data_IF_825071943489
#
_entry.id   IF_825071943489
#
_cell.length_a   1.000
_cell.length_b   1.000
_cell.length_c   1.000
_cell.angle_alpha   90.00
_cell.angle_beta   90.00
_cell.angle_gamma   90.00
#
_symmetry.space_group_name_H-M   'P 1'
#
loop_
_entity.id
_entity.type
_entity.pdbx_description
1 polymer ?
#
# COMPACT_ATOMS: atom_id res chain seq x y z
N UNK A 1 5.11 -33.50 1.84
CA UNK A 1 5.25 -32.66 1.98
C UNK A 1 3.97 -31.92 2.88
N UNK A 2 4.20 -31.47 4.06
CA UNK A 2 2.54 -30.85 5.22
C UNK A 2 2.05 -29.48 4.23
N UNK A 3 0.68 -29.44 3.26
CA UNK A 3 0.19 -28.29 2.86
C UNK A 3 0.49 -26.59 3.64
N UNK A 4 0.85 -26.24 3.76
CA UNK A 4 1.39 -24.92 4.60
C UNK A 4 0.18 -24.01 4.93
N UNK A 5 -0.56 -24.09 5.40
CA UNK A 5 -1.66 -23.15 5.58
C UNK A 5 -0.99 -21.44 5.58
N UNK A 6 -2.39 -20.73 5.07
CA UNK A 6 -2.06 -19.51 4.97
C UNK A 6 -2.49 -18.97 5.14
N UNK A 7 -2.57 -17.46 6.10
CA UNK A 7 -3.69 -16.83 6.85
C UNK A 7 -3.12 -15.62 5.74
N UNK A 8 -4.96 -14.74 5.59
CA UNK A 8 -4.74 -13.54 4.89
C UNK A 8 -4.45 -12.07 5.89
N UNK A 9 -3.07 -11.50 4.96
CA UNK A 9 -2.22 -10.44 6.19
C UNK A 9 -3.13 -9.14 5.71
N UNK A 10 -3.41 -9.15 4.05
CA UNK A 10 -3.78 -7.70 3.88
C UNK A 10 -4.60 -7.91 2.64
N UNK A 11 -5.45 -6.65 2.36
CA UNK A 11 -6.75 -7.02 1.24
C UNK A 11 -6.43 -6.54 -0.25
N UNK A 12 -7.27 -6.80 -1.25
CA UNK A 12 -6.63 -6.57 -2.23
C UNK A 12 -6.29 -4.82 -2.84
N UNK A 13 -7.61 -4.37 -2.06
CA UNK A 13 -7.39 -2.75 -2.62
C UNK A 13 -5.74 -2.13 -1.07
N UNK A 14 -6.26 -3.14 -0.13
CA UNK A 14 -5.02 -2.73 0.77
C UNK A 14 -3.06 -2.72 -0.02
N UNK A 15 -3.02 -3.73 -0.52
CA UNK A 15 -2.23 -3.80 -1.58
C UNK A 15 -1.72 -2.90 -3.08
N UNK A 16 -3.08 -2.96 -3.73
CA UNK A 16 -3.43 -1.94 -4.65
C UNK A 16 -2.59 -0.49 -4.79
N UNK A 17 -3.41 0.01 -3.25
CA UNK A 17 -3.18 1.39 -2.87
C UNK A 17 -1.95 1.24 -2.58
N UNK A 18 -1.06 0.09 -1.46
CA UNK A 18 0.59 0.40 -1.48
C UNK A 18 1.42 0.14 -2.56
N UNK A 19 1.01 -0.39 -3.83
CA UNK A 19 2.02 -0.92 -5.52
C UNK A 19 1.44 1.00 -5.93
N UNK A 20 0.34 1.66 -6.07
CA UNK A 20 0.09 2.97 -6.02
C UNK A 20 1.47 4.08 -5.62
N UNK A 21 1.10 4.29 -4.30
CA UNK A 21 2.19 4.78 -3.78
C UNK A 21 3.62 4.96 -3.76
N UNK A 22 4.20 3.23 -3.90
CA UNK A 22 5.34 2.94 -4.07
C UNK A 22 5.95 3.39 -5.35
N UNK A 23 4.64 3.43 -6.45
CA UNK A 23 5.24 3.73 -7.66
C UNK A 23 5.45 5.22 -8.15
N UNK A 24 4.47 6.49 -7.40
CA UNK A 24 4.23 7.50 -7.00
C UNK A 24 5.96 7.34 -6.24
N UNK A 25 6.34 6.93 -5.24
CA UNK A 25 7.31 7.29 -4.69
C UNK A 25 8.22 7.32 -5.59
N UNK A 26 8.97 6.15 -6.17
CA UNK A 26 9.46 5.88 -7.11
C UNK A 26 9.96 6.94 -8.10
N UNK A 27 8.77 7.03 -8.93
CA UNK A 27 9.07 8.52 -9.53
C UNK A 27 9.53 9.67 -9.01
N UNK A 28 8.94 10.44 -7.49
CA UNK A 28 9.34 11.25 -7.04
C UNK A 28 10.54 11.44 -6.60
N UNK A 29 11.40 10.31 -5.81
CA UNK A 29 12.63 10.21 -5.63
C UNK A 29 13.64 10.36 -6.96
N UNK A 30 13.43 9.90 -8.22
CA UNK A 30 13.66 10.13 -9.35
C UNK A 30 13.99 11.63 -9.69
N UNK A 31 12.98 12.20 -9.65
CA UNK A 31 12.65 13.28 -10.52
C UNK A 31 13.54 14.86 -9.07
N UNK A 32 13.15 14.10 -7.77
CA UNK A 32 13.76 14.85 -7.02
C UNK A 32 14.93 14.72 -6.63
N UNK A 33 15.39 13.78 -6.60
CA UNK A 33 17.22 13.65 -6.32
C UNK A 33 17.47 14.58 -7.38
N UNK A 34 17.09 14.27 -9.16
CA UNK A 34 17.81 15.27 -10.27
C UNK A 34 17.62 16.40 -9.85
N UNK A 35 16.97 17.34 -9.00
CA UNK A 35 17.23 18.31 -8.70
C UNK A 35 17.75 18.57 -7.03
N UNK A 36 17.97 18.15 -6.97
CA UNK A 36 18.48 18.10 -5.20
C UNK A 36 20.35 17.98 -5.75
N UNK A 37 20.32 17.00 -6.20
CA UNK A 37 22.03 16.99 -6.68
C UNK A 37 22.70 17.09 -7.92
N UNK A 38 23.43 18.28 -8.80
CA UNK A 38 23.34 18.26 -10.13
C UNK A 38 24.19 17.31 -10.99
N UNK A 39 24.85 16.48 -10.01
CA UNK A 39 25.29 15.11 -10.48
C UNK A 39 23.77 14.28 -10.96
N UNK A 40 23.18 13.84 -10.69
CA UNK A 40 21.81 13.33 -10.88
C UNK A 40 21.24 13.75 -11.36
N UNK A 41 21.17 14.80 -12.30
CA UNK A 41 20.59 16.18 -13.39
C UNK A 41 19.61 14.83 -14.70
N UNK A 42 20.58 13.86 -15.31
CA UNK A 42 20.52 13.18 -16.13
C UNK A 42 19.19 12.43 -15.72
N UNK A 43 18.72 12.05 -14.32
CA UNK A 43 17.36 11.14 -13.88
C UNK A 43 16.43 11.94 -14.83
N UNK A 44 16.52 13.46 -15.23
CA UNK A 44 15.56 14.01 -15.66
C UNK A 44 14.90 14.12 -17.17
N UNK A 45 15.93 12.77 -17.85
CA UNK A 45 15.34 11.91 -19.14
C UNK A 45 14.78 10.68 -18.59
N UNK A 46 14.48 10.39 -17.93
CA UNK A 46 13.23 9.08 -17.68
C UNK A 46 11.76 9.90 -17.30
N UNK A 47 11.89 11.58 -17.48
CA UNK A 47 10.60 12.10 -17.95
C UNK A 47 10.35 12.44 -19.34
N UNK A 48 11.62 12.38 -19.97
CA UNK A 48 11.67 13.04 -20.86
C UNK A 48 12.47 14.64 -21.17
N UNK A 49 11.93 15.08 -20.70
CA UNK A 49 12.89 16.41 -20.55
C UNK A 49 12.92 17.06 -18.91
N UNK A 50 13.71 17.93 -18.55
CA UNK A 50 13.76 18.63 -17.38
C UNK A 50 12.30 19.50 -16.94
N UNK A 51 11.95 20.09 -17.99
CA UNK A 51 10.66 20.81 -17.90
C UNK A 51 9.60 19.89 -17.74
N UNK A 52 9.11 18.53 -18.32
CA UNK A 52 8.34 18.18 -17.84
C UNK A 52 8.38 17.35 -16.15
N UNK A 53 9.71 16.62 -16.28
CA UNK A 53 9.94 16.43 -14.73
C UNK A 53 9.43 17.08 -13.72
N UNK A 54 10.01 18.65 -14.27
CA UNK A 54 9.53 19.42 -13.01
C UNK A 54 7.79 20.07 -12.82
N UNK A 55 7.13 20.04 -14.08
CA UNK A 55 5.76 20.21 -13.82
C UNK A 55 5.27 18.81 -13.43
N UNK A 56 5.73 17.67 -13.22
CA UNK A 56 4.78 16.38 -12.76
C UNK A 56 5.22 16.11 -11.99
N UNK A 57 5.90 16.75 -11.25
CA UNK A 57 6.62 15.84 -9.95
C UNK A 57 5.58 17.00 -8.76
N UNK A 58 4.81 17.54 -8.68
CA UNK A 58 4.52 18.31 -7.66
C UNK A 58 2.78 17.31 -7.64
N UNK A 59 2.52 17.16 -9.14
CA UNK A 59 0.81 16.68 -9.20
C UNK A 59 1.43 14.70 -8.93
N UNK A 60 2.06 14.54 -9.30
CA UNK A 60 2.41 12.62 -8.77
C UNK A 60 2.65 13.06 -6.91
N UNK A 61 2.94 13.82 -6.43
CA UNK A 61 3.13 14.35 -4.86
C UNK A 61 2.05 14.04 -4.24
N UNK A 62 1.06 15.32 -4.91
CA UNK A 62 -0.47 15.27 -4.47
C UNK A 62 -0.63 13.62 -4.53
N UNK A 63 -1.09 12.98 -5.43
CA UNK A 63 -1.42 11.66 -5.77
C UNK A 63 -0.53 10.92 -4.86
N UNK A 64 0.63 10.93 -4.52
CA UNK A 64 1.10 9.95 -3.47
C UNK A 64 0.56 10.49 -1.69
N UNK A 65 0.45 11.55 -1.90
CA UNK A 65 0.12 12.30 -0.58
C UNK A 65 -1.56 11.47 -0.39
N UNK A 66 -2.30 11.36 -1.07
CA UNK A 66 -3.23 11.22 -0.82
C UNK A 66 -4.05 9.54 -0.96
N UNK A 67 -3.09 9.02 -1.53
CA UNK A 67 -2.88 7.45 -1.43
C UNK A 67 -2.40 6.98 -0.30
N UNK A 68 -1.40 7.76 0.19
CA UNK A 68 -0.67 7.60 1.42
C UNK A 68 -1.73 8.03 2.42
N UNK A 69 -2.24 9.17 2.73
CA UNK A 69 -3.11 9.35 3.56
C UNK A 69 -4.21 8.75 3.82
N UNK A 70 -5.05 7.80 3.10
CA UNK A 70 -5.57 6.43 2.73
C UNK A 70 -5.02 5.88 2.97
N UNK A 71 -3.72 4.87 3.27
CA UNK A 71 -3.35 4.12 3.65
C UNK A 71 -2.64 4.33 5.62
N UNK A 72 -3.28 5.84 5.61
CA UNK A 72 -2.74 6.17 7.20
C UNK A 72 -4.07 5.59 8.10
N UNK A 73 -5.19 6.48 7.35
CA UNK A 73 -6.80 6.47 7.68
C UNK A 73 -6.49 4.92 8.23
N UNK A 74 -6.41 4.17 7.47
CA UNK A 74 -6.63 2.25 7.50
C UNK A 74 -5.40 1.69 9.07
N UNK A 75 -4.08 2.52 8.91
CA UNK A 75 -3.64 1.07 9.43
C UNK A 75 -3.23 2.29 11.20
N UNK A 76 -3.51 3.81 11.19
CA UNK A 76 -3.06 4.31 12.09
C UNK A 76 -3.36 4.04 13.64
N UNK A 77 -4.39 3.04 13.63
CA UNK A 77 -5.16 2.18 14.82
C UNK A 77 -4.08 1.10 15.18
N UNK A 78 -3.54 0.60 14.29
CA UNK A 78 -2.74 -0.55 15.00
C UNK A 78 -1.27 -0.16 14.63
N UNK A 79 -0.91 1.05 14.69
CA UNK A 79 0.36 1.54 14.77
C UNK A 79 0.44 2.63 16.12
N UNK A 80 -0.30 2.79 16.89
CA UNK A 80 -0.02 2.87 18.85
C UNK A 80 0.95 1.93 19.23
N UNK A 81 2.15 3.19 19.81
CA UNK A 81 3.33 2.55 20.30
C UNK A 81 2.40 2.17 21.73
N UNK A 82 2.83 0.70 22.23
CA UNK A 82 2.42 0.09 23.00
C UNK A 82 3.57 -0.15 23.99
N UNK A 83 3.57 -0.65 25.40
CA UNK A 83 4.80 -1.03 26.47
C UNK A 83 5.78 -2.52 25.87
N UNK A 84 4.69 -2.63 25.13
CA UNK A 84 5.76 -3.98 23.94
C UNK A 84 6.87 -3.37 23.00
N UNK A 85 6.41 -2.65 22.30
CA UNK A 85 6.87 -1.98 21.30
C UNK A 85 8.57 -1.48 22.17
N UNK A 86 8.27 -0.45 22.94
CA UNK A 86 8.78 -0.33 23.81
C UNK A 86 10.17 -1.72 24.02
N UNK A 87 10.05 -2.45 24.90
CA UNK A 87 10.84 -3.25 24.98
C UNK A 87 11.33 -4.02 23.36
N UNK A 88 10.56 -4.19 22.51
CA UNK A 88 11.05 -4.84 21.20
C UNK A 88 12.21 -3.88 20.65
N UNK A 89 11.52 -2.44 21.04
CA UNK A 89 12.89 -1.38 20.45
C UNK A 89 14.58 -1.74 21.13
N UNK A 90 14.23 -1.82 22.45
CA UNK A 90 15.39 -1.81 23.10
C UNK A 90 16.09 -3.11 22.72
N UNK A 91 15.00 -4.32 22.54
CA UNK A 91 15.97 -5.45 22.31
C UNK A 91 16.53 -5.24 20.37
N UNK A 92 16.69 -4.47 19.86
CA UNK A 92 17.07 -4.48 18.34
C UNK A 92 18.69 -5.13 17.95
N UNK A 93 19.38 -5.16 18.88
CA UNK A 93 20.75 -5.84 18.58
C UNK A 93 20.27 -7.16 18.28
N UNK A 94 19.18 -7.63 19.48
CA UNK A 94 18.60 -9.07 19.74
C UNK A 94 18.20 -9.72 18.29
N UNK A 95 17.65 -8.85 18.21
CA UNK A 95 16.51 -8.96 16.42
C UNK A 95 17.40 -9.40 15.33
N UNK A 96 18.40 -7.96 15.11
CA UNK A 96 19.24 -8.10 14.09
C UNK A 96 20.07 -9.94 14.53
N UNK A 97 20.19 -10.01 15.52
CA UNK A 97 21.02 -11.29 15.58
C UNK A 97 19.93 -12.30 15.42
N UNK A 98 18.81 -12.24 14.86
CA UNK A 98 17.87 -13.08 14.72
C UNK A 98 17.27 -14.11 15.70
N UNK A 99 17.13 -12.95 17.18
CA UNK A 99 16.53 -13.53 18.04
C UNK A 99 15.33 -13.28 18.50
N UNK A 100 14.01 -13.70 18.38
CA UNK A 100 12.47 -13.09 18.52
C UNK A 100 12.38 -12.45 20.15
N UNK A 101 11.86 -11.63 20.42
CA UNK A 101 11.48 -10.84 21.61
C UNK A 101 10.09 -9.79 21.68
N UNK A 102 9.39 -10.39 22.57
CA UNK A 102 8.44 -9.52 22.99
C UNK A 102 7.37 -10.23 22.54
N UNK A 103 6.12 -9.65 22.60
CA UNK A 103 4.86 -10.58 22.51
C UNK A 103 4.36 -10.07 21.02
N UNK A 104 4.91 -9.65 19.70
CA UNK A 104 4.72 -8.86 19.11
C UNK A 104 2.91 -9.29 18.89
N UNK A 105 2.29 -8.15 18.50
CA UNK A 105 1.15 -7.88 17.66
C UNK A 105 1.14 -7.60 15.79
N UNK A 106 0.13 -6.86 15.68
CA UNK A 106 0.01 -7.23 13.63
C UNK A 106 1.27 -6.52 13.38
N UNK A 107 1.84 -5.34 13.85
CA UNK A 107 3.10 -4.55 13.89
C UNK A 107 4.16 -4.61 14.91
N UNK A 108 5.31 -4.81 14.86
CA UNK A 108 6.25 -4.91 15.76
C UNK A 108 7.08 -3.30 15.66
N UNK A 109 7.85 -3.08 16.79
CA UNK A 109 8.22 -1.88 17.48
C UNK A 109 8.60 -0.98 15.92
N UNK A 110 9.61 -1.26 15.83
CA UNK A 110 10.34 -0.60 14.00
C UNK A 110 9.35 -0.78 12.77
N UNK A 111 8.29 -1.07 12.42
CA UNK A 111 7.16 -1.45 11.72
C UNK A 111 6.70 0.07 11.81
N UNK A 112 5.97 -0.03 13.27
CA UNK A 112 5.51 1.79 14.10
C UNK A 112 5.95 2.43 14.03
N UNK A 113 7.64 2.53 13.74
CA UNK A 113 8.46 3.92 14.31
C UNK A 113 8.58 4.05 12.86
N UNK A 114 8.78 3.68 12.44
CA UNK A 114 9.04 3.56 10.04
C UNK A 114 7.54 4.59 10.15
N UNK A 115 6.47 4.01 10.41
CA UNK A 115 4.76 4.29 9.89
C UNK A 115 4.81 5.97 10.69
N UNK A 116 5.33 5.80 11.78
CA UNK A 116 5.15 7.43 12.19
C UNK A 116 5.90 8.24 11.71
N UNK A 117 7.56 7.59 10.85
CA UNK A 117 8.43 8.62 10.74
C UNK A 117 7.68 9.03 9.31
N UNK A 118 7.01 7.64 8.36
CA UNK A 118 7.15 7.69 6.84
C UNK A 118 5.77 9.45 7.04
N UNK A 119 4.95 8.78 8.07
CA UNK A 119 3.78 9.86 8.28
C UNK A 119 4.55 11.26 8.30
N UNK A 120 5.42 11.76 9.60
CA UNK A 120 5.75 12.92 9.85
C UNK A 120 6.28 13.63 8.29
N UNK A 121 7.23 13.18 7.69
CA UNK A 121 7.89 13.03 6.08
C UNK A 121 6.81 13.26 5.54
N UNK A 122 5.73 12.85 4.95
CA UNK A 122 4.75 12.64 4.23
C UNK A 122 4.27 13.84 4.53
N UNK A 123 3.68 14.29 5.73
CA UNK A 123 3.00 15.97 6.02
C UNK A 123 4.08 16.77 6.05
N UNK A 124 5.27 16.67 6.36
CA UNK A 124 6.06 17.89 5.97
C UNK A 124 5.90 18.01 4.15
N UNK A 125 6.39 17.33 3.56
CA UNK A 125 6.40 17.17 2.43
C UNK A 125 5.29 17.32 1.36
N UNK A 126 3.52 17.06 2.04
CA UNK A 126 2.58 17.89 1.50
C UNK A 126 2.53 19.09 1.51
N UNK A 127 3.24 19.32 2.90
CA UNK A 127 2.90 20.72 3.18
C UNK A 127 3.73 21.79 2.81
N UNK A 128 4.87 21.37 2.84
CA UNK A 128 6.14 22.69 1.78
C UNK A 128 6.13 22.21 0.41
N UNK A 129 5.47 21.35 0.07
CA UNK A 129 5.12 21.14 -1.38
C UNK A 129 4.43 21.66 -2.30
N UNK A 130 3.09 22.08 -1.80
CA UNK A 130 2.45 23.05 -1.80
C UNK A 130 2.67 24.32 -1.77
N UNK A 131 3.54 25.10 -0.69
CA UNK A 131 4.11 26.13 -0.35
C UNK A 131 5.81 26.88 -1.42
N UNK A 132 5.82 25.80 -1.68
CA UNK A 132 6.72 25.27 -3.05
C UNK A 132 6.35 25.57 -4.65
N UNK A 133 5.19 25.30 -4.48
CA UNK A 133 4.49 24.82 -5.95
C UNK A 133 4.44 26.41 -6.57
N UNK A 134 5.47 26.92 -7.72
CA UNK A 134 5.55 28.22 -8.29
C UNK A 134 4.52 28.47 -9.18
N UNK A 135 3.37 27.28 -9.85
CA UNK A 135 3.15 27.89 -10.64
C UNK A 135 1.42 28.44 -9.83
N UNK A 136 0.94 28.04 -9.18
CA UNK A 136 -0.44 28.01 -8.56
C UNK A 136 0.09 28.47 -6.95
N UNK A 137 0.53 28.31 -6.23
CA UNK A 137 0.70 28.30 -4.39
C UNK A 137 1.79 29.26 -4.18
N UNK A 138 2.93 29.45 -4.51
CA UNK A 138 4.20 30.14 -4.28
C UNK A 138 3.93 31.28 -3.76
N UNK A 139 3.32 32.15 -4.69
CA UNK A 139 2.92 34.06 -4.60
C UNK A 139 2.10 34.50 -3.67
N UNK A 140 1.49 33.46 -3.24
CA UNK A 140 0.69 33.68 -2.02
C UNK A 140 1.50 33.60 -0.50
N UNK A 141 2.80 32.73 -0.48
CA UNK A 141 3.87 33.38 0.61
C UNK A 141 4.67 34.25 0.49
N UNK A 142 5.47 34.47 1.75
CA UNK A 142 6.54 35.63 1.79
C UNK A 142 7.60 34.45 0.97
N UNK A 143 8.79 35.15 0.87
CA UNK A 143 9.72 34.81 -0.10
C UNK A 143 10.67 33.97 1.23
N UNK A 144 10.54 34.45 2.42
CA UNK A 144 11.32 33.46 3.35
C UNK A 144 10.70 32.30 3.89
N UNK A 145 9.39 31.85 3.64
CA UNK A 145 8.45 31.02 3.84
C UNK A 145 8.61 30.04 2.72
N UNK A 146 8.93 30.80 1.98
CA UNK A 146 9.36 29.33 0.68
C UNK A 146 10.36 28.78 0.21
N UNK A 147 11.59 29.61 0.92
CA UNK A 147 13.09 29.00 1.33
C UNK A 147 12.96 28.44 2.45
N UNK A 148 12.21 28.28 3.55
CA UNK A 148 12.26 27.40 4.76
C UNK A 148 11.48 26.03 4.55
N UNK A 149 10.40 26.55 3.17
CA UNK A 149 9.93 25.29 2.82
C UNK A 149 10.58 24.38 2.06
N UNK A 150 11.05 24.72 0.97
CA UNK A 150 12.15 23.94 0.08
C UNK A 150 13.27 23.39 1.11
N UNK A 151 13.62 24.00 2.28
CA UNK A 151 15.05 23.57 3.23
C UNK A 151 13.99 22.36 3.32
N UNK A 152 13.08 22.27 4.21
CA UNK A 152 12.28 21.31 4.89
C UNK A 152 11.86 20.36 4.25
N UNK A 153 11.39 20.37 2.76
CA UNK A 153 11.06 19.58 1.39
C UNK A 153 12.42 18.93 1.38
N UNK A 154 13.43 19.27 0.96
CA UNK A 154 14.90 18.34 0.62
C UNK A 154 15.51 17.59 1.83
N UNK A 155 14.87 18.09 3.36
CA UNK A 155 15.58 17.25 4.41
C UNK A 155 14.63 16.00 4.62
N UNK A 156 13.17 16.71 4.39
CA UNK A 156 12.27 15.27 4.69
C UNK A 156 11.81 14.36 3.48
N UNK A 157 12.29 15.07 2.26
CA UNK A 157 12.52 13.71 1.00
C UNK A 157 13.60 12.95 1.38
N UNK A 158 15.08 13.53 2.14
CA UNK A 158 16.33 12.74 2.14
C UNK A 158 16.08 11.76 2.94
N UNK A 159 14.90 12.19 4.41
CA UNK A 159 15.12 11.36 5.18
C UNK A 159 13.90 10.08 5.11
N UNK A 160 12.55 10.16 3.95
CA UNK A 160 12.03 9.63 3.82
C UNK A 160 12.50 8.74 2.76
N UNK A 161 13.35 9.18 1.49
CA UNK A 161 14.32 8.01 0.72
C UNK A 161 15.38 7.18 1.72
N UNK A 162 15.58 7.49 2.34
CA UNK A 162 16.61 6.47 3.50
C UNK A 162 15.87 5.87 4.03
N UNK A 163 14.75 6.27 4.78
CA UNK A 163 13.53 5.50 5.52
C UNK A 163 12.76 4.33 4.44
N UNK A 164 12.65 4.21 3.18
CA UNK A 164 12.38 3.52 2.27
C UNK A 164 13.05 2.90 2.14
N UNK A 165 14.52 2.91 1.66
CA UNK A 165 15.55 2.09 1.50
C UNK A 165 15.45 1.08 2.61
N UNK A 166 15.55 1.25 3.88
CA UNK A 166 15.45 0.44 5.36
C UNK A 166 14.13 -0.34 5.37
N UNK A 167 13.01 0.58 5.11
CA UNK A 167 11.59 -0.70 4.73
C UNK A 167 11.74 -1.69 3.94
N UNK A 168 12.19 -1.00 2.39
CA UNK A 168 12.45 -2.46 1.49
C UNK A 168 13.17 -3.57 1.62
N UNK A 169 14.84 -3.14 2.63
CA UNK A 169 15.14 -3.96 2.84
C UNK A 169 15.10 -4.91 3.99
N UNK A 170 14.25 -4.00 4.60
CA UNK A 170 13.19 -5.33 6.12
C UNK A 170 12.61 -6.26 5.41
N UNK A 171 11.76 -5.53 4.71
CA UNK A 171 10.84 -6.39 3.80
C UNK A 171 11.74 -7.40 3.05
N UNK A 172 12.69 -7.73 2.77
CA UNK A 172 13.49 -8.53 2.12
C UNK A 172 14.03 -9.83 3.02
N UNK A 173 14.76 -8.74 3.95
CA UNK A 173 15.35 -9.62 5.22
C UNK A 173 14.20 -10.65 5.66
N UNK A 174 12.83 -10.58 6.05
CA UNK A 174 12.08 -11.20 6.59
C UNK A 174 11.70 -11.88 5.42
N UNK A 175 12.11 -12.94 5.29
CA UNK A 175 11.30 -14.18 4.46
C UNK A 175 9.95 -14.35 4.47
N UNK A 176 9.55 -14.07 3.45
CA UNK A 176 8.28 -14.44 3.46
C UNK A 176 6.93 -13.17 3.53
N UNK A 177 7.67 -11.90 4.04
CA UNK A 177 7.31 -10.87 4.17
C UNK A 177 6.94 -9.70 2.56
N UNK A 178 7.65 -10.25 1.74
CA UNK A 178 7.58 -9.97 0.61
C UNK A 178 5.77 -10.58 -0.26
N UNK A 179 5.92 -11.65 -0.04
CA UNK A 179 4.42 -11.92 -0.18
C UNK A 179 3.65 -11.89 0.37
N UNK A 180 3.27 -11.32 1.39
CA UNK A 180 2.56 -10.29 2.30
C UNK A 180 1.40 -9.30 1.62
N UNK A 181 3.09 -8.58 0.87
CA UNK A 181 2.29 -7.31 -0.06
C UNK A 181 2.06 -7.46 -1.53
N UNK A 182 2.86 -8.82 -2.04
CA UNK A 182 1.94 -9.20 -3.68
C UNK A 182 0.80 -10.19 -3.27
N UNK A 183 0.51 -10.82 -2.41
CA UNK A 183 -0.21 -12.13 -3.04
C UNK A 183 -1.04 -11.94 -1.76
N UNK A 184 -1.07 -10.99 -0.35
CA UNK A 184 -1.62 -10.73 0.54
C UNK A 184 -2.01 -11.83 1.81
N UNK A 185 -0.91 -13.09 1.59
CA UNK A 185 -1.20 -14.04 2.39
C UNK A 185 0.46 -14.29 2.77
N UNK A 186 0.31 -14.54 4.13
CA UNK A 186 1.43 -15.24 5.02
C UNK A 186 1.50 -16.61 5.86
N UNK A 187 2.49 -17.42 5.98
CA UNK A 187 2.24 -18.80 6.29
C UNK A 187 1.68 -18.62 7.83
N UNK A 188 1.14 -19.91 8.21
CA UNK A 188 1.16 -19.68 9.88
C UNK A 188 2.47 -19.65 10.38
N UNK A 189 3.32 -20.59 10.18
CA UNK A 189 5.03 -20.19 10.78
C UNK A 189 5.25 -19.29 10.95
N UNK A 190 5.52 -18.45 9.61
CA UNK A 190 5.74 -16.94 9.78
C UNK A 190 5.00 -16.15 10.47
N UNK A 191 3.87 -16.22 11.08
CA UNK A 191 2.74 -15.45 11.68
C UNK A 191 3.06 -15.29 13.01
N UNK A 192 3.20 -17.08 13.74
CA UNK A 192 3.61 -17.26 15.25
C UNK A 192 5.19 -17.45 15.16
N UNK A 193 6.08 -16.96 14.62
CA UNK A 193 7.00 -16.65 14.77
C UNK A 193 7.66 -15.22 14.71
N UNK A 194 7.31 -14.33 13.92
CA UNK A 194 7.18 -12.65 13.93
C UNK A 194 6.16 -11.90 14.26
N UNK A 195 5.11 -12.47 14.89
CA UNK A 195 3.78 -11.64 15.00
C UNK A 195 2.93 -12.99 15.91
N UNK A 196 3.61 -13.31 16.99
CA UNK A 196 2.69 -14.29 17.77
C UNK A 196 1.63 -13.83 18.66
N UNK A 197 1.61 -12.74 18.68
CA UNK A 197 0.47 -12.01 19.59
C UNK A 197 -0.51 -11.73 18.87
N UNK A 198 -0.52 -11.12 17.11
CA UNK A 198 -1.73 -11.37 16.24
C UNK A 198 -1.91 -13.09 15.69
N UNK A 199 -1.29 -13.56 15.85
CA UNK A 199 -1.44 -15.31 15.05
C UNK A 199 -2.35 -16.06 16.16
N UNK A 200 -2.29 -15.74 17.51
CA UNK A 200 -3.14 -16.21 18.66
C UNK A 200 -4.25 -15.31 18.76
N UNK A 201 -4.40 -14.04 18.22
CA UNK A 201 -5.74 -13.10 17.67
C UNK A 201 -6.18 -13.77 16.52
N UNK A 202 -6.06 -14.19 15.19
CA UNK A 202 -6.33 -14.21 14.27
C UNK A 202 -6.61 -15.91 14.42
N UNK A 203 -6.00 -16.69 15.18
CA UNK A 203 -6.90 -17.81 15.18
C UNK A 203 -7.71 -18.01 16.27
N UNK A 204 -7.88 -17.55 17.50
CA UNK A 204 -9.06 -17.43 18.19
C UNK A 204 -10.16 -17.07 17.25
N UNK A 205 -9.97 -15.91 16.63
CA UNK A 205 -11.41 -15.11 15.83
C UNK A 205 -11.97 -16.53 14.73
N UNK A 206 -10.94 -17.03 14.44
CA UNK A 206 -11.77 -18.66 13.61
C UNK A 206 -11.65 -19.73 13.97
N UNK A 207 -11.88 -19.67 15.29
CA UNK A 207 -12.67 -20.53 16.03
C UNK A 207 -13.83 -20.30 16.83
N UNK A 208 -14.15 -19.38 16.50
CA UNK A 208 -15.16 -18.39 17.40
C UNK A 208 -16.86 -18.06 16.33
N UNK A 209 -16.13 -18.10 14.95
CA UNK A 209 -17.14 -18.56 13.90
C UNK A 209 -17.17 -20.12 13.48
N UNK A 210 -18.18 -20.24 13.99
CA UNK A 210 -18.36 -22.09 13.07
C UNK A 210 -18.84 -21.73 12.59
N UNK A 211 -18.57 -23.31 11.41
CA UNK A 211 -19.13 -23.37 10.40
C UNK A 211 -20.54 -23.40 9.47
N UNK A 212 -20.97 -22.90 9.70
CA UNK A 212 -22.55 -22.44 9.21
C UNK A 212 -22.57 -22.87 8.14
N UNK A 213 -22.72 -23.90 7.96
CA UNK A 213 -23.23 -24.85 6.92
C UNK A 213 -23.45 -26.09 7.14
N UNK A 214 -24.58 -26.89 7.32
CA UNK A 214 -24.56 -27.84 7.84
C UNK A 214 -26.69 -28.29 7.82
N UNK A 215 -27.42 -27.99 6.46
CA UNK A 215 -28.26 -28.72 6.31
C UNK A 215 -29.05 -29.27 7.28
N UNK A 216 -30.86 -28.77 7.03
CA UNK A 216 -32.03 -29.82 6.93
C UNK A 216 -32.52 -29.71 7.66
N UNK A 217 -33.71 -29.40 8.54
CA UNK A 217 -34.84 -29.99 8.94
C UNK A 217 -36.25 -29.59 8.16
N UNK A 218 -37.02 -29.81 7.61
CA UNK A 218 -38.58 -29.56 6.99
C UNK A 218 -39.90 -29.45 7.89
N UNK A 219 -40.31 -28.29 7.45
CA UNK A 219 -41.95 -28.22 7.65
C UNK A 219 -42.38 -27.50 6.36
N UNK A 220 -43.17 -28.06 5.75
CA UNK A 220 -43.92 -27.49 5.11
C UNK A 220 -45.16 -26.29 5.58
N UNK A 221 -45.38 -25.06 4.76
CA UNK A 221 -46.91 -24.35 4.40
C UNK A 221 -47.19 -24.26 3.28
N UNK A 222 -48.04 -24.30 2.30
CA UNK A 222 -48.01 -24.21 0.61
C UNK A 222 -48.98 -23.07 0.95
N UNK A 223 -48.84 -22.03 -0.02
CA UNK A 223 -49.34 -20.84 -0.44
C UNK A 223 -49.27 -20.57 -1.80
N UNK A 224 -50.73 -20.98 -2.69
CA UNK A 224 -49.98 -20.68 -4.44
C UNK A 224 -50.25 -19.23 -4.89
N UNK A 225 -49.80 -19.25 -6.62
CA UNK A 225 -50.41 -18.78 -7.61
C UNK A 225 -50.01 -17.71 -8.08
N UNK A 226 -49.80 -17.95 -9.36
CA UNK A 226 -49.85 -17.20 -10.45
C UNK A 226 -48.67 -15.73 -10.86
N UNK A 227 -48.73 -15.53 -11.92
CA UNK A 227 -48.52 -15.87 -13.25
C UNK A 227 -47.77 -15.21 -14.14
N UNK A 228 -47.63 -15.20 -15.45
CA UNK A 228 -46.91 -14.40 -16.65
C UNK A 228 -45.62 -13.89 -16.90
N UNK A 229 -45.10 -15.20 -17.68
CA UNK A 229 -45.30 -14.96 -19.34
C UNK A 229 -44.43 -14.07 -19.68
N UNK A 230 -43.47 -13.92 -20.22
CA UNK A 230 -42.47 -13.21 -21.07
C UNK A 230 -43.00 -13.02 -22.59
N UNK A 231 -42.95 -11.89 -23.46
CA UNK A 231 -42.88 -11.91 -24.41
C UNK A 231 -41.47 -11.76 -24.91
N UNK A 232 -41.29 -12.24 -26.58
CA UNK A 232 -40.40 -12.15 -26.90
C UNK A 232 -40.75 -10.70 -28.28
N UNK A 233 -39.52 -10.93 -29.11
CA UNK A 233 -39.46 -9.92 -30.21
C UNK A 233 -39.45 -8.69 -30.05
N UNK A 234 -38.80 -7.89 -31.32
CA UNK A 234 -38.10 -8.85 -32.16
C UNK A 234 -37.47 -7.12 -32.84
N UNK A 235 -36.14 -7.36 -33.14
CA UNK A 235 -35.28 -6.03 -34.41
C UNK A 235 -34.22 -7.17 -34.58
N UNK A 236 -34.58 -7.76 -36.15
CA UNK A 236 -33.60 -8.00 -36.92
C UNK A 236 -33.94 -6.80 -38.12
N UNK A 237 -32.78 -6.33 -38.64
CA UNK A 237 -32.46 -5.58 -40.12
C UNK A 237 -31.17 -6.23 -39.94
N UNK A 238 -31.03 -6.45 -42.24
CA UNK A 238 -30.67 -7.53 -42.15
C UNK A 238 -29.26 -7.16 -43.32
N UNK A 239 -28.37 -8.40 -43.26
CA UNK A 239 -27.29 -7.81 -44.24
C UNK A 239 -26.72 -9.63 -44.62
N UNK A 240 -27.38 -9.96 -45.79
CA UNK A 240 -26.57 -10.95 -46.78
C UNK A 240 -26.19 -10.33 -48.14
N UNK A 241 -25.60 -11.19 -48.91
CA UNK A 241 -24.62 -12.12 -48.37
C UNK A 241 -23.67 -12.30 -49.36
N UNK A 242 -22.56 -13.38 -48.91
CA UNK A 242 -21.67 -14.19 -49.70
C UNK A 242 -20.07 -13.51 -50.72
N UNK A 243 -19.13 -14.07 -50.73
CA UNK A 243 -18.82 -15.47 -50.10
C UNK A 243 -16.97 -15.37 -50.58
N UNK A 244 -16.48 -16.19 -50.19
CA UNK A 244 -14.76 -16.32 -50.82
C UNK A 244 -13.95 -17.00 -49.62
N UNK A 245 -14.22 -18.06 -49.54
CA UNK A 245 -12.79 -18.56 -48.97
C UNK A 245 -11.25 -18.67 -48.37
N UNK A 246 -11.32 -19.31 -47.69
CA UNK A 246 -10.01 -19.86 -47.02
C UNK A 246 -9.33 -20.75 -48.12
N UNK A 247 -8.10 -21.47 -48.04
CA UNK A 247 -6.76 -21.38 -46.89
C UNK A 247 -5.73 -21.64 -47.04
N UNK A 248 -4.94 -21.84 -46.13
CA UNK A 248 -3.56 -22.14 -46.04
C UNK A 248 -2.18 -21.58 -46.46
N UNK A 249 -1.29 -21.21 -45.22
CA UNK A 249 -0.11 -22.10 -44.58
C UNK A 249 0.46 -20.68 -43.65
#
# INVERSE_FOLDING_TARGET
MKKERLIQRYKRAERFNHWVVAGCFVLLAISGLAFFYPAFFWLTGIFGTPQLARMVHPIIGVVMFLGFFRQFLRYWRHNFINKEDIKWMMAVPQVLNGHEVGDVGKYNGGQKGMFWLMTGCMLVLGVTGIIAWRQYFSGYFAINTVRLALLLHAWAATILIAGIIVHVYAAIWIRGTVRAMTEGVVTQTWAKKHHPKWYREVMASAHETPSGDGNGDNTGSGGNATDKMQPENANELPAAPAAGEQPQA
#
